data_IF_484116941121
#
_entry.id   IF_484116941121
#
_cell.length_a   1.000
_cell.length_b   1.000
_cell.length_c   1.000
_cell.angle_alpha   90.00
_cell.angle_beta   90.00
_cell.angle_gamma   90.00
#
_symmetry.space_group_name_H-M   'P 1'
#
loop_
_entity.id
_entity.type
_entity.pdbx_description
1 polymer ?
#
# COMPACT_ATOMS: atom_id res chain seq x y z
N UNK A 1 -19.37 -28.85 -35.02
CA UNK A 1 -20.02 -28.68 -33.78
C UNK A 1 -20.63 -27.93 -33.65
N UNK A 2 -21.99 -28.18 -33.33
CA UNK A 2 -23.35 -27.49 -33.19
C UNK A 2 -23.07 -26.81 -31.52
N UNK A 3 -23.02 -25.98 -31.48
CA UNK A 3 -23.10 -24.89 -29.96
C UNK A 3 -24.49 -25.21 -29.37
N UNK A 4 -25.49 -25.70 -29.83
CA UNK A 4 -26.84 -25.76 -29.25
C UNK A 4 -26.76 -27.19 -28.37
N UNK A 5 -26.24 -28.32 -28.09
CA UNK A 5 -25.96 -29.08 -27.22
C UNK A 5 -25.31 -29.44 -26.20
N UNK A 6 -24.98 -28.09 -25.76
CA UNK A 6 -24.60 -27.99 -24.53
C UNK A 6 -24.72 -27.46 -23.25
N UNK A 7 -26.09 -26.84 -23.77
CA UNK A 7 -27.39 -26.53 -22.67
C UNK A 7 -28.56 -27.54 -22.24
N UNK A 8 -28.55 -28.70 -22.80
CA UNK A 8 -29.78 -29.70 -22.41
C UNK A 8 -29.31 -30.61 -21.34
N UNK A 9 -29.00 -30.31 -20.24
CA UNK A 9 -28.48 -31.25 -19.20
C UNK A 9 -28.45 -30.66 -17.82
N UNK A 10 -29.47 -29.94 -17.34
CA UNK A 10 -29.51 -29.28 -15.93
C UNK A 10 -30.81 -28.88 -16.17
N UNK A 11 -31.90 -29.83 -16.03
CA UNK A 11 -33.31 -29.47 -15.48
C UNK A 11 -33.81 -30.17 -14.40
N UNK A 12 -34.32 -29.72 -13.17
CA UNK A 12 -34.78 -30.22 -11.98
C UNK A 12 -34.68 -30.10 -10.58
N UNK A 13 -34.52 -29.18 -9.97
CA UNK A 13 -35.28 -28.99 -8.95
C UNK A 13 -35.75 -28.34 -8.26
N UNK A 14 -36.81 -27.16 -8.96
CA UNK A 14 -37.72 -26.14 -8.31
C UNK A 14 -38.91 -26.62 -7.43
N UNK A 15 -38.67 -26.18 -6.13
CA UNK A 15 -39.33 -26.96 -5.02
C UNK A 15 -39.62 -25.67 -4.02
N UNK A 16 -40.49 -24.59 -4.46
CA UNK A 16 -40.68 -23.60 -3.48
C UNK A 16 -40.89 -23.69 -1.82
N UNK A 17 -40.04 -22.65 -1.50
CA UNK A 17 -40.48 -22.18 0.29
C UNK A 17 -40.18 -20.62 0.23
N UNK A 18 -40.59 -19.82 0.17
CA UNK A 18 -40.47 -18.31 0.98
C UNK A 18 -40.80 -18.80 2.33
N UNK A 19 -39.61 -18.61 2.71
CA UNK A 19 -38.74 -17.72 4.82
C UNK A 19 -38.30 -16.12 4.43
N UNK A 20 -38.81 -15.83 4.60
CA UNK A 20 -37.90 -14.13 5.05
C UNK A 20 -37.64 -14.48 6.01
N UNK A 21 -36.29 -13.92 6.81
CA UNK A 21 -36.05 -13.84 8.09
C UNK A 21 -35.39 -14.64 8.61
N UNK A 22 -33.91 -14.59 8.63
CA UNK A 22 -33.11 -14.81 9.73
C UNK A 22 -31.62 -14.14 8.81
N UNK A 23 -30.85 -12.82 9.43
CA UNK A 23 -29.48 -12.77 9.68
C UNK A 23 -28.93 -13.89 9.58
N UNK A 24 -28.12 -14.56 8.81
CA UNK A 24 -27.08 -15.17 8.67
C UNK A 24 -25.89 -14.92 10.30
N UNK A 25 -26.05 -15.09 11.19
CA UNK A 25 -24.91 -14.39 11.96
C UNK A 25 -24.14 -15.80 11.74
N UNK A 26 -22.73 -14.66 10.89
CA UNK A 26 -21.65 -15.75 10.91
C UNK A 26 -20.99 -15.96 11.81
N UNK A 27 -21.81 -17.84 12.12
CA UNK A 27 -20.66 -18.36 13.15
C UNK A 27 -18.89 -17.96 12.49
N UNK A 28 -18.19 -17.37 13.37
CA UNK A 28 -16.85 -17.06 13.49
C UNK A 28 -16.31 -18.82 13.18
N UNK A 29 -16.10 -19.38 12.42
CA UNK A 29 -15.78 -20.56 12.24
C UNK A 29 -13.78 -20.24 12.71
N UNK A 30 -13.86 -20.48 13.99
CA UNK A 30 -12.31 -20.60 13.98
C UNK A 30 -11.75 -21.34 13.25
N UNK A 31 -10.63 -21.29 12.04
CA UNK A 31 -10.36 -22.43 11.53
C UNK A 31 -9.13 -22.54 12.68
N UNK A 32 -9.62 -24.64 13.03
CA UNK A 32 -8.69 -25.31 13.34
C UNK A 32 -7.62 -25.35 12.77
N UNK A 33 -6.11 -24.45 12.53
CA UNK A 33 -5.16 -24.54 11.77
C UNK A 33 -4.31 -25.53 12.72
N UNK A 34 -3.30 -26.31 11.76
CA UNK A 34 -2.94 -27.26 12.55
C UNK A 34 -1.25 -26.54 12.54
N UNK A 35 -1.00 -26.27 13.71
CA UNK A 35 0.56 -26.03 14.15
C UNK A 35 1.79 -26.93 14.24
N UNK A 36 1.52 -28.22 13.25
CA UNK A 36 2.04 -29.31 13.14
C UNK A 36 2.91 -29.43 12.20
N UNK A 37 2.89 -28.64 11.10
CA UNK A 37 2.86 -28.68 9.76
C UNK A 37 4.42 -28.94 10.08
N UNK A 38 4.92 -30.00 8.89
CA UNK A 38 6.33 -30.50 8.99
C UNK A 38 7.18 -29.33 8.04
N UNK A 39 7.42 -28.25 8.63
CA UNK A 39 8.33 -27.15 7.60
C UNK A 39 9.47 -26.59 8.23
N UNK A 40 10.14 -25.93 7.71
CA UNK A 40 10.87 -25.10 8.66
C UNK A 40 10.46 -23.92 8.79
N UNK A 41 10.32 -23.59 10.36
CA UNK A 41 9.69 -22.45 11.23
C UNK A 41 9.97 -21.45 11.00
N UNK A 42 9.59 -20.12 10.38
CA UNK A 42 9.68 -18.56 10.21
C UNK A 42 9.96 -18.25 11.36
N UNK A 43 11.23 -17.65 11.45
CA UNK A 43 11.83 -16.65 12.75
C UNK A 43 11.24 -15.58 12.74
N UNK A 44 11.32 -15.13 11.39
CA UNK A 44 11.24 -13.70 11.07
C UNK A 44 9.70 -13.71 9.91
N UNK A 45 8.85 -12.49 9.61
CA UNK A 45 7.92 -12.28 8.89
C UNK A 45 8.15 -10.97 8.38
N UNK A 46 7.97 -10.67 7.34
CA UNK A 46 8.16 -9.05 6.75
C UNK A 46 6.99 -9.57 5.72
N UNK A 47 6.04 -8.50 6.22
CA UNK A 47 4.83 -8.11 5.05
C UNK A 47 4.76 -7.02 4.24
N UNK A 48 4.38 -7.64 3.16
CA UNK A 48 4.41 -6.13 2.05
C UNK A 48 3.55 -5.79 1.52
N UNK A 49 2.89 -4.57 1.63
CA UNK A 49 1.80 -4.29 1.11
C UNK A 49 1.86 -3.19 -0.22
N UNK A 50 1.78 -3.42 -1.25
CA UNK A 50 1.80 -2.25 -2.41
C UNK A 50 -0.12 -2.02 -2.58
N UNK A 51 -0.22 -1.21 -1.72
CA UNK A 51 -2.23 -0.55 -1.48
C UNK A 51 -2.35 -0.11 -2.95
N UNK A 52 -3.91 -0.73 -3.25
CA UNK A 52 -4.54 -0.73 -4.28
C UNK A 52 -4.01 -0.98 -5.35
N UNK A 53 -2.54 -2.03 -5.37
CA UNK A 53 -2.58 -2.18 -7.10
C UNK A 53 -3.26 -3.20 -7.66
N UNK A 54 -3.70 -2.97 -8.68
CA UNK A 54 -4.34 -3.61 -9.45
C UNK A 54 -3.46 -4.76 -10.47
N UNK A 55 -3.55 -5.42 -11.37
CA UNK A 55 -2.76 -6.56 -12.12
C UNK A 55 -2.60 -5.60 -12.88
N UNK A 56 -2.96 -4.50 -13.71
CA UNK A 56 -2.41 -3.86 -14.39
C UNK A 56 -1.31 -2.75 -13.70
N UNK A 57 -1.49 -2.70 -12.99
CA UNK A 57 -0.53 -1.71 -12.29
C UNK A 57 0.97 -2.34 -11.87
N UNK A 58 0.80 -3.58 -11.62
CA UNK A 58 2.23 -4.38 -11.57
C UNK A 58 2.86 -4.70 -12.84
N UNK A 59 1.55 -4.77 -13.80
CA UNK A 59 2.12 -5.33 -15.50
C UNK A 59 2.40 -3.98 -16.35
N UNK A 60 2.68 -2.77 -16.14
CA UNK A 60 2.74 -1.71 -16.64
C UNK A 60 4.18 -0.99 -15.55
N UNK A 61 4.36 -1.47 -14.42
CA UNK A 61 5.52 -1.09 -13.72
C UNK A 61 6.55 -2.22 -14.29
N UNK A 62 6.37 -3.07 -14.76
CA UNK A 62 7.31 -4.55 -15.13
C UNK A 62 7.63 -4.24 -16.52
N UNK A 63 6.55 -3.76 -17.39
CA UNK A 63 6.60 -3.29 -19.06
C UNK A 63 8.05 -1.71 -19.03
N UNK A 64 7.59 -1.12 -17.92
CA UNK A 64 8.64 -0.06 -18.03
C UNK A 64 9.86 0.11 -17.29
N UNK A 65 10.23 -1.03 -16.37
CA UNK A 65 11.55 -1.45 -16.06
C UNK A 65 12.38 -2.39 -16.83
N UNK A 66 11.46 -3.04 -18.15
CA UNK A 66 11.60 -3.78 -19.11
C UNK A 66 11.90 -3.29 -20.05
N UNK A 67 11.36 -2.09 -20.69
CA UNK A 67 11.16 -1.76 -21.69
C UNK A 67 12.50 -0.57 -21.59
N UNK A 68 12.14 0.29 -20.48
CA UNK A 68 13.08 1.58 -20.06
C UNK A 68 14.63 1.53 -18.93
N UNK A 69 14.04 0.56 -18.10
CA UNK A 69 15.52 0.55 -17.61
C UNK A 69 16.34 -0.83 -17.79
N UNK A 70 15.97 -1.58 -18.60
CA UNK A 70 16.40 -2.76 -19.19
C UNK A 70 16.81 -4.06 -18.57
N UNK A 71 15.59 -4.20 -17.67
CA UNK A 71 15.41 -4.98 -16.43
C UNK A 71 14.43 -5.41 -16.35
N UNK A 72 13.89 -6.35 -15.79
CA UNK A 72 12.47 -6.87 -15.20
C UNK A 72 12.17 -6.22 -13.77
N UNK A 73 11.02 -6.33 -13.50
CA UNK A 73 10.52 -6.16 -11.73
C UNK A 73 10.77 -7.39 -11.15
N UNK A 74 11.50 -7.04 -9.45
CA UNK A 74 11.95 -7.97 -8.87
C UNK A 74 10.68 -8.83 -8.92
N UNK A 75 9.35 -8.25 -8.69
CA UNK A 75 8.03 -9.26 -8.50
C UNK A 75 8.01 -10.36 -9.68
N UNK A 76 8.39 -9.71 -10.90
CA UNK A 76 8.09 -11.00 -12.09
C UNK A 76 9.51 -11.58 -12.34
N UNK A 77 10.62 -11.06 -11.92
CA UNK A 77 11.62 -11.81 -11.81
C UNK A 77 11.56 -13.07 -10.63
N UNK A 78 11.22 -12.94 -9.56
CA UNK A 78 10.67 -13.76 -8.71
C UNK A 78 10.04 -14.87 -9.19
N UNK A 79 9.32 -14.59 -10.10
CA UNK A 79 7.79 -15.26 -10.44
C UNK A 79 8.57 -16.38 -11.52
N UNK A 80 9.40 -15.83 -12.40
CA UNK A 80 10.12 -16.39 -13.48
C UNK A 80 11.36 -17.35 -12.79
N UNK A 81 12.04 -16.86 -11.91
CA UNK A 81 13.20 -18.23 -11.12
C UNK A 81 11.79 -19.13 -10.48
N UNK A 82 10.96 -19.00 -10.16
CA UNK A 82 10.20 -20.29 -9.03
C UNK A 82 10.99 -20.09 -7.82
N UNK A 83 11.26 -18.97 -7.38
CA UNK A 83 11.94 -19.00 -6.20
C UNK A 83 10.33 -18.56 -4.91
N UNK A 84 9.44 -18.20 -5.61
CA UNK A 84 8.28 -17.94 -4.49
C UNK A 84 7.23 -19.12 -5.17
N UNK A 85 6.42 -19.13 -3.81
CA UNK A 85 4.63 -19.66 -3.99
C UNK A 85 4.12 -18.59 -4.48
N UNK A 86 3.22 -18.58 -5.07
CA UNK A 86 2.24 -17.50 -5.77
C UNK A 86 0.52 -17.68 -5.91
N UNK A 87 -0.46 -17.22 -5.57
CA UNK A 87 -1.45 -17.43 -5.57
C UNK A 87 -2.67 -16.08 -6.07
N UNK A 88 -3.39 -16.16 -6.14
CA UNK A 88 -4.71 -15.21 -6.46
C UNK A 88 -5.49 -14.68 -4.81
N UNK A 89 -6.07 -13.80 -4.45
CA UNK A 89 -6.29 -13.55 -3.30
C UNK A 89 -7.52 -12.60 -3.36
N UNK A 90 -9.32 -13.20 -2.82
CA UNK A 90 -10.16 -12.63 -2.94
C UNK A 90 -10.29 -11.51 -0.98
N UNK A 91 -10.11 -10.21 -1.83
CA UNK A 91 -10.22 -8.93 -1.09
C UNK A 91 -11.21 -8.17 -0.31
N UNK A 92 -12.61 -8.96 -0.04
CA UNK A 92 -13.74 -8.26 0.45
C UNK A 92 -13.51 -8.43 1.91
N UNK A 93 -14.22 -6.92 2.20
CA UNK A 93 -14.96 -6.83 3.92
C UNK A 93 -15.87 -7.43 4.15
N UNK A 94 -15.89 -6.89 5.29
CA UNK A 94 -17.39 -7.79 5.51
C UNK A 94 -18.78 -6.53 5.55
N UNK A 95 -18.29 -5.15 5.01
CA UNK A 95 -19.95 -4.63 4.77
C UNK A 95 -19.69 -4.59 3.31
N UNK A 96 -18.63 -5.31 2.64
CA UNK A 96 -18.72 -4.80 0.79
C UNK A 96 -17.85 -6.01 0.22
N UNK A 97 -18.09 -6.34 -1.03
CA UNK A 97 -17.38 -6.74 -1.94
C UNK A 97 -16.11 -6.06 -2.08
N UNK A 98 -16.37 -4.49 -2.23
CA UNK A 98 -15.33 -3.79 -2.68
C UNK A 98 -14.95 -3.23 -1.36
N UNK A 99 -13.78 -3.80 -0.63
CA UNK A 99 -13.09 -2.89 0.57
C UNK A 99 -12.23 -2.01 0.32
N UNK A 100 -12.23 -1.28 1.59
CA UNK A 100 -11.30 -0.11 1.89
C UNK A 100 -9.74 -0.85 2.82
N UNK A 101 -8.80 0.03 2.58
CA UNK A 101 -7.29 -0.24 3.29
C UNK A 101 -7.50 -0.94 4.34
N UNK A 102 -8.33 -0.30 5.40
CA UNK A 102 -8.51 -0.64 6.39
C UNK A 102 -9.04 -1.98 7.16
N UNK A 103 -10.31 -2.53 5.99
CA UNK A 103 -10.65 -3.44 5.84
C UNK A 103 -10.39 -4.60 5.63
N UNK A 104 -8.94 -4.38 4.54
CA UNK A 104 -8.35 -5.14 3.90
C UNK A 104 -7.29 -5.54 4.83
N UNK A 105 -6.12 -4.37 5.43
CA UNK A 105 -5.33 -4.56 6.77
C UNK A 105 -5.57 -5.47 7.76
N UNK A 106 -7.00 -4.87 8.09
CA UNK A 106 -7.83 -5.94 9.46
C UNK A 106 -8.04 -7.63 9.40
N UNK A 107 -8.10 -7.47 7.87
CA UNK A 107 -8.25 -9.44 7.34
C UNK A 107 -6.92 -9.64 7.58
N UNK A 108 -5.70 -9.25 6.81
CA UNK A 108 -4.30 -9.96 7.87
C UNK A 108 -3.41 -9.69 9.22
N UNK A 109 -4.36 -8.79 9.86
CA UNK A 109 -3.83 -8.11 10.77
C UNK A 109 -4.83 -8.78 12.35
N UNK A 110 -6.29 -8.80 11.88
CA UNK A 110 -6.85 -9.77 13.01
C UNK A 110 -7.58 -10.75 12.27
N UNK A 111 -7.12 -10.93 11.27
CA UNK A 111 -7.56 -13.12 10.71
C UNK A 111 -9.03 -12.83 10.22
N UNK A 112 -10.00 -11.54 10.51
CA UNK A 112 -11.36 -11.63 10.39
C UNK A 112 -12.03 -10.52 9.37
N UNK A 113 -12.69 -10.49 8.71
CA UNK A 113 -12.86 -9.33 8.10
C UNK A 113 -13.88 -8.64 8.78
N UNK A 114 -13.51 -6.90 8.72
CA UNK A 114 -14.42 -5.80 9.58
C UNK A 114 -14.85 -4.97 8.24
N UNK A 115 -15.93 -3.87 8.71
CA UNK A 115 -16.60 -3.31 8.06
C UNK A 115 -15.82 -2.01 7.05
N UNK A 116 -15.97 -1.77 6.07
CA UNK A 116 -14.69 -0.69 5.70
C UNK A 116 -14.77 0.47 6.69
N UNK A 117 -13.26 1.21 6.82
CA UNK A 117 -13.05 2.04 8.00
C UNK A 117 -13.28 1.59 9.23
N UNK A 118 -13.18 0.50 9.39
CA UNK A 118 -12.88 0.05 10.90
C UNK A 118 -11.52 -0.92 10.81
N UNK A 119 -10.95 -0.98 11.79
CA UNK A 119 -9.35 -1.58 12.23
C UNK A 119 -9.57 -2.84 13.36
N UNK A 120 -9.88 -3.92 12.72
CA UNK A 120 -9.97 -4.90 13.64
C UNK A 120 -10.95 -4.93 14.90
N UNK A 121 -12.30 -4.06 14.34
CA UNK A 121 -13.03 -4.25 15.13
C UNK A 121 -14.07 -4.73 14.31
N UNK A 122 -15.01 -5.29 14.69
CA UNK A 122 -16.39 -6.12 14.01
C UNK A 122 -17.73 -5.26 14.34
N UNK A 123 -18.81 -5.51 13.29
CA UNK A 123 -19.99 -4.64 13.17
C UNK A 123 -20.73 -4.28 14.49
N UNK A 124 -20.69 -5.13 15.35
CA UNK A 124 -21.05 -5.16 16.89
C UNK A 124 -20.39 -4.63 18.29
N UNK A 125 -18.95 -4.48 17.69
CA UNK A 125 -18.14 -3.77 18.42
C UNK A 125 -16.91 -4.94 19.14
N UNK A 126 -17.16 -6.06 18.44
CA UNK A 126 -15.83 -7.32 18.39
C UNK A 126 -14.51 -6.88 18.13
N UNK A 127 -13.91 -6.81 19.23
CA UNK A 127 -12.28 -6.78 19.33
C UNK A 127 -11.46 -8.18 18.72
N UNK A 128 -10.47 -7.65 17.33
CA UNK A 128 -10.10 -8.66 17.18
C UNK A 128 -8.35 -8.59 17.46
N UNK A 129 -7.61 -9.45 18.31
CA UNK A 129 -6.32 -8.97 18.71
C UNK A 129 -5.73 -9.00 17.40
N UNK A 130 -5.13 -7.84 17.25
CA UNK A 130 -3.85 -7.68 15.39
C UNK A 130 -2.58 -8.65 15.66
N UNK A 131 -2.13 -8.78 14.77
CA UNK A 131 -1.06 -9.77 14.59
C UNK A 131 0.16 -9.57 15.39
N UNK A 132 0.40 -8.02 15.09
CA UNK A 132 2.02 -7.85 15.91
C UNK A 132 1.91 -7.64 17.39
N UNK A 133 0.60 -7.45 17.76
CA UNK A 133 0.30 -7.85 19.27
C UNK A 133 0.48 -9.21 19.44
N UNK A 134 0.17 -10.38 18.96
CA UNK A 134 0.41 -11.60 19.12
C UNK A 134 2.08 -11.94 19.10
N UNK A 135 2.78 -11.24 18.23
CA UNK A 135 4.37 -11.20 17.50
C UNK A 135 4.31 -10.96 18.80
N UNK A 136 4.11 -9.46 19.18
CA UNK A 136 5.03 -9.17 20.66
C UNK A 136 4.93 -9.94 21.80
N UNK A 137 3.58 -10.54 22.18
CA UNK A 137 3.31 -11.11 23.03
C UNK A 137 4.31 -12.58 23.43
N UNK A 138 5.26 -12.76 21.99
CA UNK A 138 6.02 -14.19 21.71
C UNK A 138 7.60 -13.37 21.79
N UNK A 139 7.51 -12.16 22.23
CA UNK A 139 8.71 -11.83 22.57
C UNK A 139 9.37 -11.48 20.95
N UNK A 140 8.78 -10.85 20.38
CA UNK A 140 9.36 -10.79 18.92
C UNK A 140 9.67 -8.84 18.89
N UNK A 141 10.28 -8.52 17.95
CA UNK A 141 10.64 -6.99 17.88
C UNK A 141 9.60 -6.60 16.68
N UNK A 142 8.83 -6.12 16.81
CA UNK A 142 7.59 -4.91 15.67
C UNK A 142 7.96 -4.14 14.83
N UNK A 143 7.30 -3.73 13.58
CA UNK A 143 7.72 -2.15 13.09
C UNK A 143 6.38 -2.51 11.76
N UNK A 144 6.34 -1.20 11.78
CA UNK A 144 5.86 -0.95 10.33
C UNK A 144 6.81 0.88 9.53
N UNK A 145 6.66 0.69 8.41
CA UNK A 145 7.58 1.16 7.50
C UNK A 145 6.26 1.19 6.14
N UNK A 146 5.88 3.05 6.07
CA UNK A 146 5.05 3.17 4.83
C UNK A 146 5.62 4.37 4.32
N UNK A 147 5.17 4.80 3.10
CA UNK A 147 5.32 6.00 2.28
C UNK A 147 4.20 6.71 2.55
N UNK A 148 2.97 6.40 3.15
CA UNK A 148 1.87 7.25 3.59
C UNK A 148 2.14 7.87 5.14
N UNK A 149 0.80 7.94 5.63
CA UNK A 149 1.49 8.78 7.44
C UNK A 149 1.54 7.57 7.64
N UNK A 150 2.76 7.46 8.92
CA UNK A 150 3.10 6.37 9.62
C UNK A 150 1.37 5.62 10.49
N UNK A 151 0.58 6.13 11.12
CA UNK A 151 -0.47 6.14 11.37
C UNK A 151 -1.87 5.82 10.84
N UNK A 152 -1.63 5.46 8.96
CA UNK A 152 -2.52 5.19 7.93
C UNK A 152 -3.18 3.74 8.31
N UNK A 153 -4.51 3.46 7.50
CA UNK A 153 -5.04 2.40 7.90
C UNK A 153 -4.24 0.99 7.55
N UNK A 154 -3.49 0.93 6.58
CA UNK A 154 -2.85 -0.54 6.64
C UNK A 154 -1.52 -0.68 7.43
N UNK A 155 -1.08 0.34 8.25
CA UNK A 155 0.27 0.01 9.09
C UNK A 155 -1.04 -0.27 10.18
N UNK A 156 -1.83 0.40 10.27
CA UNK A 156 -3.05 0.28 11.88
C UNK A 156 -3.53 -0.88 11.65
N UNK A 157 -3.99 -1.43 10.79
CA UNK A 157 -4.46 -2.75 11.17
C UNK A 157 -3.66 -4.01 11.71
N UNK A 158 -2.18 -4.12 11.05
CA UNK A 158 -1.59 -5.15 11.72
C UNK A 158 -1.48 -4.57 13.57
N UNK A 159 -1.46 -3.52 13.70
CA UNK A 159 -1.58 -3.21 15.36
C UNK A 159 -2.11 -2.55 16.25
N UNK A 160 -3.27 -1.93 16.12
CA UNK A 160 -4.23 -1.22 16.58
C UNK A 160 -6.08 -1.64 16.50
N UNK A 161 -6.69 -1.19 17.44
CA UNK A 161 -8.34 -1.85 17.24
C UNK A 161 -8.49 -0.38 17.14
N UNK A 162 -9.34 -0.24 16.42
CA UNK A 162 -9.95 1.37 16.20
C UNK A 162 -11.46 1.42 15.21
N UNK A 163 -12.75 1.79 15.88
CA UNK A 163 -13.22 1.97 15.35
C UNK A 163 -13.64 3.08 13.92
N UNK A 164 -12.52 4.19 13.53
CA UNK A 164 -12.69 4.18 12.70
C UNK A 164 -10.72 4.51 12.37
N UNK A 165 -10.68 4.44 11.18
CA UNK A 165 -9.44 4.32 10.37
C UNK A 165 -8.61 6.14 10.40
N UNK A 166 -9.53 7.10 10.78
CA UNK A 166 -9.12 8.76 11.03
C UNK A 166 -8.73 8.86 11.81
N UNK A 167 -9.11 8.12 13.11
CA UNK A 167 -8.39 8.14 14.30
C UNK A 167 -6.77 8.52 14.52
N UNK A 168 -5.97 8.27 13.86
CA UNK A 168 -4.92 8.77 13.57
C UNK A 168 -3.99 9.57 14.61
N UNK A 169 -4.42 10.09 14.99
CA UNK A 169 -3.89 10.87 16.29
C UNK A 169 -3.90 9.91 17.53
N UNK A 170 -4.91 9.01 17.55
CA UNK A 170 -4.63 7.95 18.77
C UNK A 170 -4.02 6.68 18.36
N UNK A 171 -4.16 6.49 16.89
CA UNK A 171 -3.10 5.48 16.54
C UNK A 171 -1.95 5.75 17.13
N UNK A 172 -1.14 6.71 16.84
CA UNK A 172 -0.09 7.28 17.22
C UNK A 172 0.16 7.30 19.02
N UNK A 173 -0.43 7.14 19.50
CA UNK A 173 -0.95 7.04 21.13
C UNK A 173 -0.86 5.81 21.40
N UNK A 174 -1.53 5.14 20.39
CA UNK A 174 -1.64 3.17 20.87
C UNK A 174 -0.45 2.51 20.05
N UNK A 175 0.13 3.08 18.98
CA UNK A 175 1.88 2.35 19.07
C UNK A 175 2.87 2.66 20.05
N UNK A 176 2.91 4.00 20.86
CA UNK A 176 3.55 4.44 22.23
C UNK A 176 3.05 3.39 22.94
N UNK A 177 1.79 3.12 23.01
CA UNK A 177 1.71 2.31 23.95
C UNK A 177 2.17 0.79 23.98
N UNK A 178 1.59 0.32 22.37
CA UNK A 178 2.27 -1.20 22.54
C UNK A 178 3.79 -1.07 22.46
N UNK A 179 4.59 -0.03 22.31
CA UNK A 179 6.01 0.10 22.26
C UNK A 179 6.18 -0.63 21.20
N UNK A 180 5.69 -0.25 19.44
CA UNK A 180 5.86 -0.37 18.28
C UNK A 180 7.79 -0.49 17.93
N UNK A 181 8.79 -1.50 17.33
CA UNK A 181 9.79 -1.03 17.97
C UNK A 181 10.40 0.06 16.42
N UNK A 182 9.93 -0.03 16.08
CA UNK A 182 10.15 0.60 14.68
C UNK A 182 8.58 1.15 14.15
N UNK A 183 9.05 2.81 13.74
CA UNK A 183 7.67 3.56 13.24
C UNK A 183 8.41 4.66 12.30
N UNK A 184 8.08 4.35 10.90
CA UNK A 184 8.51 5.09 10.20
C UNK A 184 7.59 5.40 8.78
N UNK A 185 7.68 6.70 8.33
CA UNK A 185 6.69 7.13 7.48
C UNK A 185 6.40 8.65 7.47
N UNK A 186 5.33 9.16 6.64
CA UNK A 186 5.14 10.77 7.14
C UNK A 186 3.63 10.85 8.55
N UNK A 187 3.32 11.88 8.58
CA UNK A 187 2.00 12.50 9.45
C UNK A 187 2.57 12.99 10.56
N UNK A 188 3.74 14.27 10.29
CA UNK A 188 3.94 15.02 11.33
C UNK A 188 2.71 15.76 12.61
N UNK A 189 2.08 15.95 11.77
CA UNK A 189 0.91 16.44 12.33
C UNK A 189 0.27 15.28 13.16
N UNK A 190 0.67 14.27 13.56
CA UNK A 190 -0.13 13.65 14.29
C UNK A 190 0.77 12.97 15.63
N UNK A 191 2.10 13.73 15.63
CA UNK A 191 2.77 13.92 16.97
C UNK A 191 3.29 15.26 17.29
N UNK A 192 3.56 16.24 16.50
CA UNK A 192 3.86 17.72 16.71
C UNK A 192 2.29 18.31 17.65
N UNK A 193 2.77 18.87 19.09
CA UNK A 193 2.06 19.81 19.89
C UNK A 193 1.35 20.78 18.95
N UNK A 194 1.84 21.32 18.20
CA UNK A 194 1.25 22.55 17.81
C UNK A 194 0.11 22.25 16.54
N UNK A 195 -0.13 20.89 16.23
CA UNK A 195 -0.80 20.42 15.11
C UNK A 195 -1.59 19.26 15.57
N UNK A 196 -1.76 18.69 16.88
CA UNK A 196 -2.61 17.64 17.67
C UNK A 196 -3.48 18.70 18.03
N UNK A 197 -4.75 18.30 18.22
CA UNK A 197 -6.03 19.44 18.93
C UNK A 197 -5.37 19.15 20.34
N UNK A 198 -5.36 17.91 20.92
CA UNK A 198 -5.23 17.50 22.44
C UNK A 198 -3.39 18.36 23.05
N UNK A 199 -2.84 19.21 21.99
CA UNK A 199 -1.69 19.85 22.48
C UNK A 199 -0.60 18.64 23.15
N UNK A 200 -0.24 17.67 22.99
CA UNK A 200 0.67 16.61 23.36
C UNK A 200 1.37 16.40 22.69
N UNK A 201 2.83 16.76 22.98
CA UNK A 201 4.07 16.35 22.45
C UNK A 201 4.54 15.00 22.29
N UNK A 202 3.89 13.96 21.25
CA UNK A 202 4.18 12.40 21.08
C UNK A 202 5.79 12.56 20.81
N UNK A 203 6.50 13.25 20.56
CA UNK A 203 7.97 13.55 20.16
C UNK A 203 8.46 13.34 21.70
N UNK A 204 7.88 13.79 22.19
CA UNK A 204 8.77 13.92 23.79
C UNK A 204 8.49 12.87 23.90
N UNK A 205 6.70 12.34 23.87
CA UNK A 205 7.09 10.68 25.00
C UNK A 205 7.45 9.67 24.73
N UNK A 206 7.87 10.13 23.55
CA UNK A 206 8.33 8.59 22.41
C UNK A 206 10.00 8.56 23.35
N UNK A 207 10.26 10.01 22.76
CA UNK A 207 11.72 10.22 23.40
C UNK A 207 12.10 9.88 25.44
N UNK A 208 11.14 9.89 25.85
CA UNK A 208 10.91 9.76 27.36
C UNK A 208 11.12 8.08 27.52
N UNK A 209 9.83 7.64 26.81
CA UNK A 209 10.39 5.81 26.37
C UNK A 209 11.14 5.58 25.70
N UNK A 210 12.70 6.32 25.33
CA UNK A 210 13.88 5.92 24.98
C UNK A 210 13.68 5.36 23.63
N UNK A 211 13.18 6.18 22.28
CA UNK A 211 12.79 5.66 21.17
C UNK A 211 14.14 6.71 20.91
N UNK A 212 14.23 6.72 19.76
CA UNK A 212 15.38 7.86 18.78
C UNK A 212 13.96 8.23 17.85
N UNK A 213 13.98 9.35 17.84
CA UNK A 213 13.13 10.54 16.96
C UNK A 213 13.67 10.75 15.92
N UNK A 214 13.38 10.74 14.51
CA UNK A 214 14.24 11.16 13.56
C UNK A 214 13.51 11.87 12.56
N UNK A 215 13.80 12.84 12.18
CA UNK A 215 13.22 13.51 11.16
C UNK A 215 14.20 13.76 9.40
N UNK A 216 14.78 12.89 9.32
CA UNK A 216 15.60 12.99 7.93
C UNK A 216 16.31 11.96 7.73
N UNK A 217 16.70 11.57 6.32
CA UNK A 217 17.76 10.63 5.98
C UNK A 217 19.19 10.79 6.87
N UNK A 218 19.45 11.35 6.83
CA UNK A 218 21.16 11.59 7.35
C UNK A 218 20.78 11.14 8.76
N UNK A 219 19.86 11.54 9.58
CA UNK A 219 19.65 11.13 11.41
C UNK A 219 19.13 9.25 11.27
N UNK A 220 18.20 8.97 10.09
CA UNK A 220 18.12 8.05 10.33
C UNK A 220 19.27 6.74 9.76
N UNK A 221 20.01 7.43 8.90
CA UNK A 221 21.42 6.55 8.68
C UNK A 221 22.23 6.57 9.82
N UNK A 222 22.41 7.34 10.68
CA UNK A 222 23.32 7.86 11.70
C UNK A 222 22.88 7.05 12.70
N UNK A 223 21.78 6.57 13.05
CA UNK A 223 20.96 6.29 14.10
C UNK A 223 21.56 4.77 14.37
N UNK A 224 21.36 4.27 15.92
CA UNK A 224 22.32 3.32 16.05
C UNK A 224 21.03 2.30 15.77
N UNK A 225 21.41 1.10 16.51
CA UNK A 225 20.64 -0.26 16.54
C UNK A 225 20.04 -0.53 18.12
N UNK A 226 20.08 0.18 18.63
CA UNK A 226 20.20 -0.08 20.36
C UNK A 226 18.64 0.40 20.74
N UNK A 227 18.55 1.70 20.02
CA UNK A 227 17.03 2.23 20.69
C UNK A 227 16.00 1.83 19.68
N UNK A 228 14.51 1.44 19.71
CA UNK A 228 13.51 1.58 19.20
C UNK A 228 13.21 2.92 18.37
N UNK A 229 12.98 3.21 16.89
CA UNK A 229 13.05 4.47 16.15
C UNK A 229 11.51 4.96 15.59
N UNK A 230 11.44 5.96 16.21
CA UNK A 230 10.13 6.48 15.31
C UNK A 230 10.54 8.04 14.44
N UNK A 231 10.46 7.65 12.96
CA UNK A 231 11.12 7.86 11.77
C UNK A 231 9.72 8.98 10.91
N UNK A 232 9.63 10.43 11.19
CA UNK A 232 8.48 10.46 10.98
C UNK A 232 9.50 11.70 9.68
N UNK A 233 9.22 11.51 8.66
CA UNK A 233 9.80 12.58 7.27
C UNK A 233 9.20 13.64 6.90
N UNK A 234 7.77 13.65 7.33
CA UNK A 234 7.49 14.47 6.35
C UNK A 234 5.63 15.26 7.19
N UNK A 235 5.02 16.29 6.61
CA UNK A 235 4.08 16.55 7.73
C UNK A 235 3.02 15.81 6.76
N UNK A 236 2.40 15.83 5.88
CA UNK A 236 1.67 14.48 5.35
C UNK A 236 1.82 13.38 4.74
N UNK A 237 1.61 12.65 4.36
CA UNK A 237 2.40 11.15 3.10
C UNK A 237 3.97 11.55 2.52
N UNK A 238 4.64 10.95 2.62
CA UNK A 238 5.93 11.52 1.51
C UNK A 238 5.65 12.16 0.42
N UNK A 239 6.45 12.69 -0.22
CA UNK A 239 6.63 12.90 -1.53
C UNK A 239 6.36 11.80 -2.16
N UNK A 240 5.51 12.03 -3.39
CA UNK A 240 5.95 10.83 -4.50
C UNK A 240 7.36 10.83 -4.75
N UNK A 241 7.45 9.68 -5.17
CA UNK A 241 8.72 8.89 -5.54
C UNK A 241 9.30 9.52 -6.94
N UNK A 242 8.35 9.71 -7.61
CA UNK A 242 8.37 10.71 -8.87
C UNK A 242 9.01 11.94 -8.79
N UNK A 243 8.50 12.59 -7.57
CA UNK A 243 8.88 13.84 -7.46
C UNK A 243 10.05 14.23 -6.05
N UNK A 244 10.36 13.56 -5.63
CA UNK A 244 11.13 13.30 -4.64
C UNK A 244 12.96 12.99 -5.77
N UNK A 245 13.17 12.55 -6.37
CA UNK A 245 13.92 11.49 -7.72
C UNK A 245 14.51 13.24 -8.22
N UNK A 246 13.23 13.99 -8.78
CA UNK A 246 13.28 15.38 -9.45
C UNK A 246 13.50 16.60 -8.55
N UNK A 247 13.76 15.97 -7.65
CA UNK A 247 14.39 17.61 -6.53
C UNK A 247 15.55 17.01 -5.55
N UNK A 248 16.65 17.35 -5.92
CA UNK A 248 17.37 17.11 -4.99
C UNK A 248 17.54 17.52 -3.37
N UNK A 249 16.65 18.31 -2.60
CA UNK A 249 16.95 18.97 -1.67
C UNK A 249 15.84 17.60 -0.76
N UNK A 250 14.66 17.35 -1.84
CA UNK A 250 13.60 16.30 -1.13
C UNK A 250 14.64 14.93 -1.17
N UNK A 251 15.18 14.72 -2.08
CA UNK A 251 16.21 13.58 -2.26
C UNK A 251 17.24 13.48 -1.07
N UNK A 252 17.88 14.29 -0.82
CA UNK A 252 19.04 14.34 0.57
C UNK A 252 18.04 14.15 1.95
N UNK A 253 16.97 14.91 1.93
CA UNK A 253 16.11 14.87 3.22
C UNK A 253 15.37 13.54 3.38
N UNK A 254 14.34 13.08 2.46
CA UNK A 254 13.34 12.34 2.86
C UNK A 254 14.04 11.13 2.45
N UNK A 255 14.20 9.99 3.19
CA UNK A 255 14.15 8.61 2.86
C UNK A 255 13.54 7.62 2.42
N UNK A 256 13.83 6.70 0.90
CA UNK A 256 13.02 6.25 0.25
C UNK A 256 12.70 4.89 1.31
N UNK A 257 11.72 4.28 0.49
CA UNK A 257 10.88 2.86 0.83
C UNK A 257 11.77 2.37 1.36
N UNK A 258 12.94 1.82 0.04
CA UNK A 258 14.24 1.02 0.20
C UNK A 258 15.04 1.16 1.27
N UNK A 259 15.50 2.95 1.76
CA UNK A 259 16.14 3.44 2.33
C UNK A 259 15.85 2.97 4.49
N UNK A 260 14.10 3.33 4.19
CA UNK A 260 13.21 3.28 5.46
C UNK A 260 13.91 1.43 5.66
N UNK A 261 13.75 0.31 5.05
CA UNK A 261 12.95 -0.82 4.78
C UNK A 261 14.17 -1.42 5.21
N UNK A 262 15.24 -1.06 4.99
CA UNK A 262 17.00 -1.65 4.90
C UNK A 262 17.49 -1.43 6.86
N UNK A 263 16.82 0.05 7.30
CA UNK A 263 17.14 0.44 8.34
C UNK A 263 16.25 -0.60 9.51
N UNK A 264 14.98 -0.65 9.15
CA UNK A 264 13.76 -1.37 10.20
C UNK A 264 14.80 -3.25 10.12
N UNK A 265 15.10 -3.65 9.34
CA UNK A 265 15.63 -4.74 9.05
C UNK A 265 16.67 -4.96 9.60
N UNK A 266 17.43 -3.76 10.03
CA UNK A 266 18.86 -4.09 10.75
C UNK A 266 18.86 -4.13 11.80
N UNK A 267 17.61 -2.83 12.45
CA UNK A 267 17.19 -2.50 13.88
C UNK A 267 16.79 -4.04 14.51
N UNK A 268 15.63 -4.41 13.33
CA UNK A 268 14.41 -5.67 14.12
C UNK A 268 15.49 -7.13 13.77
N UNK A 269 16.45 -7.17 13.31
CA UNK A 269 16.98 -8.60 13.46
C UNK A 269 18.20 -8.62 14.42
N UNK A 270 18.07 -7.50 15.49
CA UNK A 270 18.64 -7.72 16.95
C UNK A 270 18.50 -8.63 17.60
N UNK A 271 17.29 -8.69 17.37
CA UNK A 271 16.16 -9.42 18.24
C UNK A 271 16.19 -11.49 17.95
N UNK A 272 16.75 -11.51 19.05
CA UNK A 272 17.01 -13.21 19.42
C UNK A 272 15.74 -13.85 18.98
N UNK A 273 14.71 -13.30 19.32
CA UNK A 273 13.65 -13.94 19.33
C UNK A 273 12.32 -13.54 17.85
N UNK A 274 13.29 -13.10 16.75
CA UNK A 274 13.01 -12.92 15.80
C UNK A 274 12.10 -11.39 15.69
N UNK A 275 11.61 -10.90 14.49
CA UNK A 275 11.05 -9.97 14.69
C UNK A 275 9.78 -10.21 13.22
N UNK A 276 8.75 -9.23 13.17
CA UNK A 276 7.60 -8.96 12.58
C UNK A 276 7.78 -7.20 12.05
N UNK A 277 7.66 -7.35 10.85
CA UNK A 277 7.77 -5.99 9.90
C UNK A 277 7.05 -6.09 9.06
N UNK A 278 5.83 -4.92 9.17
CA UNK A 278 5.13 -4.56 7.84
C UNK A 278 5.84 -3.29 7.09
N UNK A 279 5.72 -3.55 6.02
CA UNK A 279 6.28 -2.33 4.36
C UNK A 279 5.25 -2.03 3.74
N UNK A 280 5.00 -0.92 3.43
CA UNK A 280 3.79 -0.42 2.65
C UNK A 280 4.30 1.20 1.68
N UNK A 281 3.98 0.39 0.46
CA UNK A 281 3.43 1.78 -0.74
C UNK A 281 2.34 2.20 -0.88
N UNK A 282 2.17 2.84 0.39
CA UNK A 282 0.70 3.46 0.48
C UNK A 282 0.47 4.75 -1.12
N UNK A 283 1.40 5.05 -1.29
CA UNK A 283 1.20 6.00 -2.26
C UNK A 283 0.85 5.77 -3.77
N UNK A 284 0.77 3.98 -3.78
CA UNK A 284 0.52 3.25 -5.29
C UNK A 284 -1.15 4.02 -5.19
N UNK A 285 -1.84 3.25 -4.49
CA UNK A 285 -3.13 3.67 -4.18
C UNK A 285 -3.36 5.08 -4.54
N UNK A 286 -3.01 5.90 -3.68
CA UNK A 286 -3.21 7.34 -3.95
C UNK A 286 -2.81 8.07 -5.60
N UNK A 287 -2.35 7.64 -6.53
CA UNK A 287 -1.94 7.45 -7.58
C UNK A 287 -2.52 7.39 -8.63
N UNK A 288 -3.09 6.03 -8.01
CA UNK A 288 -4.59 5.07 -9.03
C UNK A 288 -5.70 5.99 -8.63
N UNK A 289 -6.18 6.67 -7.25
CA UNK A 289 -6.93 7.24 -7.49
C UNK A 289 -7.06 8.81 -8.29
N UNK A 290 -5.69 9.16 -8.77
CA UNK A 290 -5.39 10.06 -9.41
C UNK A 290 -5.74 9.99 -10.77
N UNK A 291 -5.68 8.69 -10.75
CA UNK A 291 -4.81 8.27 -12.52
C UNK A 291 -3.72 9.21 -13.39
N UNK A 292 -2.57 8.92 -11.70
CA UNK A 292 -1.60 9.86 -12.42
C UNK A 292 -0.37 8.51 -12.79
N UNK A 293 -0.21 8.13 -13.84
CA UNK A 293 0.80 7.54 -14.42
C UNK A 293 1.88 7.55 -13.72
N UNK A 294 2.42 8.68 -13.73
CA UNK A 294 3.73 9.27 -12.92
C UNK A 294 3.96 8.76 -11.75
N UNK A 295 2.96 9.13 -10.84
CA UNK A 295 2.69 8.62 -9.41
C UNK A 295 2.87 7.44 -9.42
N UNK A 296 1.90 6.28 -10.37
CA UNK A 296 1.82 4.67 -10.15
C UNK A 296 2.87 4.45 -10.54
N UNK A 297 3.68 4.63 -11.42
CA UNK A 297 4.49 3.77 -11.63
C UNK A 297 5.72 3.81 -10.58
N UNK A 298 6.30 4.94 -10.61
CA UNK A 298 7.00 4.88 -9.66
C UNK A 298 7.13 5.38 -8.11
N UNK A 299 5.72 5.15 -7.43
CA UNK A 299 5.33 4.30 -6.32
C UNK A 299 5.31 2.49 -6.30
N UNK A 300 5.28 1.81 -7.84
CA UNK A 300 5.44 0.76 -7.59
C UNK A 300 6.83 0.40 -7.48
N UNK A 301 7.80 1.11 -8.30
CA UNK A 301 9.09 0.71 -8.53
C UNK A 301 9.90 0.78 -7.14
N UNK A 302 9.68 1.45 -6.02
CA UNK A 302 9.80 1.96 -4.96
C UNK A 302 9.83 1.06 -4.31
N UNK A 303 8.56 0.73 -4.29
CA UNK A 303 7.98 -0.86 -3.78
C UNK A 303 8.76 -2.23 -4.15
N UNK A 304 9.29 -2.51 -5.59
CA UNK A 304 10.10 -3.26 -6.01
C UNK A 304 11.33 -3.29 -5.82
N UNK A 305 11.74 -2.21 -5.63
CA UNK A 305 13.35 -1.90 -4.96
C UNK A 305 13.43 -2.28 -3.48
N UNK A 306 12.17 -2.07 -2.99
CA UNK A 306 12.18 -2.56 -1.41
C UNK A 306 12.20 -4.14 -0.98
N UNK A 307 11.01 -4.12 -2.03
CA UNK A 307 10.85 -5.73 -2.12
C UNK A 307 12.68 -6.49 -2.47
N UNK A 308 13.08 -6.11 -2.91
CA UNK A 308 14.53 -6.31 -3.65
C UNK A 308 15.21 -6.39 -1.97
N UNK A 309 15.20 -5.61 -1.33
CA UNK A 309 16.01 -5.74 0.38
C UNK A 309 15.54 -6.47 0.81
N UNK A 310 14.58 -6.56 1.01
CA UNK A 310 13.44 -7.77 1.88
C UNK A 310 13.92 -9.28 0.93
N UNK A 311 13.84 -9.57 -0.07
CA UNK A 311 14.21 -10.48 -0.48
C UNK A 311 15.76 -11.21 -0.26
N UNK A 312 16.51 -10.36 -0.68
CA UNK A 312 18.28 -10.13 -0.56
C UNK A 312 18.12 -10.84 0.84
N UNK A 313 18.05 -10.10 1.81
CA UNK A 313 17.74 -10.16 3.27
C UNK A 313 17.17 -11.58 3.85
N UNK A 314 15.88 -11.88 2.84
CA UNK A 314 15.31 -13.47 3.48
C UNK A 314 15.96 -14.06 3.04
N UNK A 315 17.07 -14.40 1.42
CA UNK A 315 17.49 -15.35 1.07
C UNK A 315 18.70 -15.84 1.47
N UNK A 316 19.65 -14.71 2.13
CA UNK A 316 21.09 -14.65 3.08
C UNK A 316 20.21 -15.00 4.66
N UNK A 317 19.51 -14.88 5.26
CA UNK A 317 18.82 -15.10 7.02
C UNK A 317 18.53 -16.58 6.62
N UNK A 318 17.66 -17.26 5.26
CA UNK A 318 17.04 -18.26 5.75
C UNK A 318 16.10 -18.53 6.63
N UNK A 319 15.68 -18.09 7.12
CA UNK A 319 14.90 -17.84 8.35
C UNK A 319 13.40 -16.98 8.48
N UNK A 320 13.41 -15.95 7.58
CA UNK A 320 12.44 -14.73 7.08
C UNK A 320 11.58 -14.93 6.21
N UNK A 321 10.29 -15.41 6.43
CA UNK A 321 9.05 -15.40 5.77
C UNK A 321 8.93 -14.33 5.08
N UNK A 322 8.95 -14.12 3.85
CA UNK A 322 8.48 -12.52 2.97
C UNK A 322 7.21 -13.15 2.41
N UNK A 323 5.94 -12.04 3.08
CA UNK A 323 4.84 -12.41 1.92
C UNK A 323 4.90 -11.01 1.20
N UNK A 324 4.44 -10.77 -0.18
CA UNK A 324 4.23 -9.29 -1.09
C UNK A 324 2.84 -9.75 -1.45
N UNK A 325 2.40 -8.53 -1.80
CA UNK A 325 0.62 -8.67 -1.55
C UNK A 325 0.61 -6.95 -2.11
N UNK A 326 -1.27 -6.99 -2.32
CA UNK A 326 -1.76 -5.87 -2.66
C UNK A 326 -3.16 -6.22 -1.20
N UNK A 327 -3.77 -5.34 -0.71
CA UNK A 327 -5.22 -5.41 -0.08
C UNK A 327 -5.92 -5.46 -0.83
N UNK A 328 -6.14 -4.30 -2.26
CA UNK A 328 -7.08 -4.13 -2.95
C UNK A 328 -6.85 -3.92 -4.14
N UNK A 329 -7.53 -3.80 -5.24
CA UNK A 329 -7.30 -3.36 -6.45
C UNK A 329 -7.96 -1.77 -6.72
N UNK A 330 -7.24 -1.29 -7.72
CA UNK A 330 -7.89 0.42 -7.61
C UNK A 330 -7.30 0.99 -9.00
N UNK A 331 -8.72 1.76 -9.80
CA UNK A 331 -8.78 2.21 -11.16
C UNK A 331 -8.25 1.28 -12.34
N UNK A 332 -8.17 0.04 -12.26
CA UNK A 332 -7.68 -0.98 -13.19
C UNK A 332 -6.87 -0.14 -14.53
N UNK A 333 -5.80 0.65 -14.26
CA UNK A 333 -5.05 1.05 -15.55
C UNK A 333 -4.53 -0.34 -16.27
N UNK A 334 -4.24 -0.09 -17.64
CA UNK A 334 -4.12 -0.87 -18.51
C UNK A 334 -2.80 -0.01 -19.49
N UNK A 335 -2.46 -0.76 -20.32
CA UNK A 335 -1.98 -0.01 -21.87
C UNK A 335 -2.91 -0.87 -22.67
N UNK A 336 -3.34 -0.05 -23.33
CA UNK A 336 -3.90 -0.21 -24.49
C UNK A 336 -4.27 -0.25 -25.94
N UNK A 337 -4.09 -1.23 -26.57
CA UNK A 337 -3.95 -1.72 -27.62
C UNK A 337 -4.08 -0.63 -28.88
N UNK A 338 -3.02 -0.47 -29.51
CA UNK A 338 -2.99 0.56 -30.78
C UNK A 338 -1.67 0.62 -31.59
N UNK A 339 -1.63 1.06 -32.60
CA UNK A 339 -0.40 0.97 -33.38
C UNK A 339 0.73 1.40 -33.41
N UNK A 340 0.39 2.54 -32.11
CA UNK A 340 1.69 3.28 -31.90
C UNK A 340 1.83 3.07 -29.86
N UNK A 341 1.33 1.76 -29.37
CA UNK A 341 1.23 1.96 -28.26
C UNK A 341 2.20 1.41 -27.53
N UNK A 342 3.28 1.04 -28.09
CA UNK A 342 4.66 0.82 -27.50
C UNK A 342 5.83 2.07 -27.38
N UNK A 343 5.37 3.19 -28.24
CA UNK A 343 6.42 4.10 -28.89
C UNK A 343 5.60 4.97 -27.71
N UNK A 344 3.88 5.23 -27.56
CA UNK A 344 3.77 6.19 -26.68
C UNK A 344 3.94 5.82 -25.05
N UNK A 345 3.84 5.18 -24.54
CA UNK A 345 3.95 4.33 -23.28
C UNK A 345 5.87 4.58 -23.00
N UNK A 346 6.31 4.42 -23.70
CA UNK A 346 7.96 4.78 -24.11
C UNK A 346 8.08 6.04 -23.36
N UNK A 347 7.01 7.78 -24.15
CA UNK A 347 7.44 8.65 -24.00
C UNK A 347 6.96 8.93 -22.38
N UNK A 348 6.04 8.23 -21.30
CA UNK A 348 6.51 8.10 -19.69
C UNK A 348 7.87 8.54 -19.27
N UNK A 349 8.75 7.68 -19.79
CA UNK A 349 10.35 7.77 -19.28
C UNK A 349 10.87 9.85 -19.33
N UNK A 350 9.82 10.22 -19.97
CA UNK A 350 10.25 11.97 -20.16
C UNK A 350 9.47 12.48 -18.63
N UNK A 351 8.76 11.83 -17.98
CA UNK A 351 7.51 12.30 -17.22
C UNK A 351 9.10 12.71 -15.96
N UNK A 352 8.72 14.16 -15.23
CA UNK A 352 9.65 14.31 -13.65
C UNK A 352 8.90 14.97 -13.01
N UNK A 353 7.32 14.70 -12.82
CA UNK A 353 6.73 15.15 -11.73
C UNK A 353 5.23 14.58 -11.62
N UNK A 354 4.55 14.34 -11.32
CA UNK A 354 3.47 13.70 -10.64
C UNK A 354 2.30 14.86 -11.44
N UNK A 355 1.30 14.26 -11.57
CA UNK A 355 0.01 15.07 -11.68
C UNK A 355 -0.25 15.95 -10.41
N UNK A 356 -0.54 15.42 -9.50
CA UNK A 356 -0.71 16.41 -8.61
C UNK A 356 0.40 17.49 -8.41
N UNK A 357 1.57 17.60 -8.50
CA UNK A 357 2.67 18.35 -8.40
C UNK A 357 2.47 19.67 -9.60
N UNK A 358 2.08 19.09 -10.66
CA UNK A 358 1.74 19.95 -11.60
C UNK A 358 0.70 20.77 -12.01
N UNK A 359 -0.47 19.85 -11.40
CA UNK A 359 -1.39 20.44 -11.35
C UNK A 359 -1.54 21.52 -10.10
N UNK A 360 -0.91 21.44 -8.81
CA UNK A 360 -0.91 22.61 -8.12
C UNK A 360 0.21 23.83 -8.40
N UNK A 361 0.88 23.62 -9.34
CA UNK A 361 1.74 24.93 -10.42
C UNK A 361 1.03 25.72 -10.38
N UNK A 362 -0.54 25.11 -11.16
CA UNK A 362 -1.60 26.18 -11.85
C UNK A 362 -2.06 26.82 -11.20
N UNK A 363 -2.47 28.44 -11.12
CA UNK A 363 -3.40 28.94 -10.84
C UNK A 363 -4.32 29.69 -11.61
N UNK A 364 -5.26 30.81 -11.48
CA UNK A 364 -6.23 31.51 -11.88
C UNK A 364 -5.48 32.63 -13.27
N UNK A 365 -4.21 33.07 -12.94
CA UNK A 365 -3.31 33.63 -13.43
C UNK A 365 -2.76 33.12 -15.14
N UNK A 366 -2.77 32.15 -15.21
CA UNK A 366 -1.84 31.31 -16.17
C UNK A 366 -2.56 31.21 -17.38
N UNK A 367 -2.53 31.63 -17.98
CA UNK A 367 -2.34 31.66 -19.67
C UNK A 367 -2.72 30.44 -20.59
N UNK A 368 -3.26 29.82 -21.41
CA UNK A 368 -3.53 28.54 -21.68
C UNK A 368 -2.30 28.21 -22.54
N UNK A 369 -1.39 28.79 -22.81
CA UNK A 369 0.05 28.68 -23.73
C UNK A 369 0.74 28.30 -22.21
N UNK A 370 1.27 29.16 -21.17
CA UNK A 370 1.81 28.81 -20.02
C UNK A 370 1.21 27.36 -19.59
N UNK A 371 0.20 27.38 -19.64
CA UNK A 371 -0.30 25.44 -18.88
C UNK A 371 0.24 24.28 -19.85
N UNK A 372 0.23 24.78 -21.26
CA UNK A 372 1.15 24.09 -22.65
C UNK A 372 2.17 23.72 -22.18
N UNK A 373 2.73 24.96 -21.98
CA UNK A 373 4.32 25.03 -21.50
C UNK A 373 5.11 24.11 -20.48
N UNK A 374 4.07 24.59 -19.76
CA UNK A 374 4.28 23.43 -18.26
C UNK A 374 3.83 21.52 -18.05
N UNK A 375 3.01 21.14 -19.09
CA UNK A 375 2.73 20.61 -19.28
C UNK A 375 3.73 19.94 -20.20
N UNK A 376 4.47 20.62 -21.46
CA UNK A 376 5.58 20.07 -22.00
C UNK A 376 6.36 19.55 -21.56
N UNK A 377 7.43 20.79 -20.30
CA UNK A 377 8.27 20.50 -19.75
C UNK A 377 8.62 19.68 -18.92
N UNK A 378 7.24 19.26 -18.30
CA UNK A 378 7.33 18.18 -17.29
C UNK A 378 6.94 16.82 -17.89
N UNK A 379 6.51 16.80 -18.79
CA UNK A 379 5.83 15.17 -19.50
C UNK A 379 5.87 14.78 -20.73
N UNK A 380 6.70 15.68 -21.30
CA UNK A 380 7.61 15.84 -22.85
C UNK A 380 6.13 15.35 -24.18
N UNK A 381 5.34 16.08 -23.83
CA UNK A 381 4.23 16.26 -24.64
C UNK A 381 3.43 17.43 -24.71
N UNK A 382 2.67 17.76 -25.74
CA UNK A 382 1.56 19.15 -25.80
C UNK A 382 0.69 18.79 -25.72
N UNK A 383 -0.16 19.72 -25.04
CA UNK A 383 -1.78 19.24 -25.05
C UNK A 383 -1.93 20.60 -26.11
N UNK A 384 -3.32 20.79 -26.71
CA UNK A 384 -4.25 21.41 -27.49
C UNK A 384 -4.91 22.63 -26.20
N UNK A 385 -5.00 24.10 -26.88
CA UNK A 385 -5.12 24.99 -26.43
C UNK A 385 -6.74 25.29 -25.63
N UNK A 386 -7.37 23.57 -26.86
CA UNK A 386 -8.59 23.99 -26.17
C UNK A 386 -8.51 22.48 -24.14
N UNK A 387 -7.73 21.72 -24.69
CA UNK A 387 -7.79 21.17 -23.71
C UNK A 387 -6.47 21.93 -22.18
N UNK A 388 -5.80 23.10 -22.42
CA UNK A 388 -5.33 24.04 -21.39
C UNK A 388 -6.72 25.14 -20.91
N UNK A 389 -7.75 25.53 -21.96
CA UNK A 389 -8.80 26.15 -21.13
C UNK A 389 -9.49 25.33 -20.25
N UNK A 390 -9.76 23.77 -20.95
CA UNK A 390 -10.36 22.69 -19.68
C UNK A 390 -10.23 22.73 -18.83
N UNK A 391 -8.41 22.96 -18.75
CA UNK A 391 -7.47 22.66 -17.23
C UNK A 391 -7.82 23.72 -16.56
N UNK A 392 -8.02 24.75 -17.05
CA UNK A 392 -8.01 26.23 -16.31
C UNK A 392 -9.39 26.52 -15.69
N UNK A 393 -10.30 25.87 -16.27
CA UNK A 393 -11.44 26.27 -15.64
C UNK A 393 -11.81 25.96 -14.19
N UNK A 394 -11.09 24.75 -14.01
CA UNK A 394 -11.18 24.46 -12.71
C UNK A 394 -10.56 25.32 -11.69
N UNK A 395 -9.83 25.84 -11.92
CA UNK A 395 -9.20 27.44 -11.37
C UNK A 395 -9.40 28.62 -11.08
N UNK A 396 -11.00 29.08 -11.22
CA UNK A 396 -11.82 29.78 -11.93
C UNK A 396 -12.11 30.26 -9.49
N UNK A 397 -12.61 29.22 -9.59
CA UNK A 397 -13.41 29.32 -7.81
C UNK A 397 -12.25 28.16 -6.74
N UNK A 398 -11.52 27.92 -7.19
CA UNK A 398 -10.42 27.16 -5.89
C UNK A 398 -9.28 28.18 -5.50
N UNK A 399 -9.37 28.21 -4.15
CA UNK A 399 -8.05 28.66 -3.44
C UNK A 399 -7.35 27.68 -2.72
N UNK A 400 -5.69 27.74 -2.86
CA UNK A 400 -4.98 26.56 -1.62
C UNK A 400 -5.42 26.83 -0.54
N UNK A 401 -5.06 25.49 -0.07
CA UNK A 401 -5.76 25.53 1.98
C UNK A 401 -3.77 25.94 2.09
N UNK A 402 -4.39 25.95 3.74
CA UNK A 402 -3.04 26.47 4.62
C UNK A 402 -1.46 25.80 3.94
N UNK A 403 -1.37 24.90 3.73
CA UNK A 403 -0.13 23.47 3.46
C UNK A 403 -0.15 24.33 1.91
N UNK A 404 -0.56 25.48 0.93
CA UNK A 404 0.10 25.65 -0.39
C UNK A 404 -0.46 24.81 -1.13
N UNK A 405 -1.48 24.06 -0.97
CA UNK A 405 -1.57 22.95 -2.19
C UNK A 405 -3.50 23.03 -2.29
N UNK A 406 -4.18 23.00 -3.44
CA UNK A 406 -5.59 22.91 -3.61
C UNK A 406 -5.91 21.48 -3.18
N UNK A 407 -7.24 21.40 -2.59
CA UNK A 407 -8.20 20.36 -2.30
C UNK A 407 -8.23 19.49 -3.73
N UNK A 408 -7.39 18.28 -3.56
CA UNK A 408 -7.54 17.40 -4.75
C UNK A 408 -8.96 16.89 -5.43
N UNK A 409 -9.66 16.57 -4.32
CA UNK A 409 -10.95 16.29 -4.72
C UNK A 409 -11.37 17.88 -5.74
N UNK A 410 -11.14 18.75 -6.17
CA UNK A 410 -11.23 19.93 -7.49
C UNK A 410 -10.10 20.11 -8.47
N UNK A 411 -9.07 19.85 -8.08
CA UNK A 411 -8.65 18.97 -9.43
C UNK A 411 -8.80 18.17 -10.25
N UNK A 412 -8.58 18.58 -11.90
CA UNK A 412 -9.11 17.51 -12.55
C UNK A 412 -8.34 16.64 -13.03
N UNK A 413 -8.30 15.79 -12.21
CA UNK A 413 -6.93 14.66 -12.39
C UNK A 413 -7.35 13.24 -13.68
N UNK A 414 -9.02 13.50 -13.45
CA UNK A 414 -9.46 12.44 -14.55
C UNK A 414 -9.60 13.09 -15.84
N UNK A 415 -9.78 14.37 -16.03
CA UNK A 415 -9.77 15.32 -17.24
C UNK A 415 -8.30 15.21 -17.44
N UNK A 416 -7.61 15.34 -16.99
CA UNK A 416 -5.88 15.42 -17.19
C UNK A 416 -5.46 13.91 -17.72
N UNK A 417 -5.82 12.83 -16.94
CA UNK A 417 -5.11 11.22 -17.35
C UNK A 417 -5.72 11.37 -18.79
N UNK A 418 -7.47 11.61 -18.97
CA UNK A 418 -7.66 11.52 -20.58
C UNK A 418 -7.02 12.21 -21.27
N UNK A 419 -6.77 13.07 -21.35
CA UNK A 419 -5.53 13.62 -22.15
C UNK A 419 -4.63 13.23 -22.44
N UNK A 420 -3.73 12.61 -21.42
CA UNK A 420 -2.61 11.84 -21.15
C UNK A 420 -2.32 10.41 -22.20
N UNK A 421 -3.84 9.98 -21.97
CA UNK A 421 -3.91 8.58 -23.11
C UNK A 421 -3.75 8.37 -24.20
N UNK A 422 -3.66 9.53 -24.85
CA UNK A 422 -3.09 9.73 -26.01
C UNK A 422 -1.60 9.66 -26.52
N UNK A 423 -0.81 9.89 -25.35
CA UNK A 423 0.62 10.52 -25.44
C UNK A 423 0.94 8.93 -24.61
N UNK A 424 0.51 8.58 -23.55
CA UNK A 424 0.90 6.82 -23.10
C UNK A 424 0.11 5.76 -23.10
N UNK A 425 -0.66 6.02 -23.87
CA UNK A 425 -1.80 4.73 -24.21
C UNK A 425 -2.14 3.64 -23.08
N UNK A 426 -2.55 4.28 -22.05
CA UNK A 426 -3.07 4.01 -21.04
C UNK A 426 -4.14 4.55 -20.79
N UNK A 427 -4.92 3.57 -20.29
CA UNK A 427 -6.43 3.93 -19.93
C UNK A 427 -6.59 3.52 -18.54
N UNK A 428 -7.80 4.21 -17.70
CA UNK A 428 -8.41 4.03 -16.82
C UNK A 428 -9.98 3.73 -16.79
N UNK A 429 -10.32 2.58 -16.01
CA UNK A 429 -11.31 2.25 -15.49
C UNK A 429 -12.14 3.25 -14.68
N UNK A 430 -11.58 3.77 -14.07
CA UNK A 430 -12.26 4.21 -12.78
C UNK A 430 -11.20 5.41 -12.14
N UNK A 431 -11.39 6.01 -10.68
CA UNK A 431 -10.90 6.83 -10.06
C UNK A 431 -10.88 5.88 -8.58
N UNK A 432 -11.48 4.70 -8.63
CA UNK A 432 -11.88 3.96 -7.06
C UNK A 432 -11.42 2.41 -6.78
N UNK A 433 -11.52 2.02 -5.80
CA UNK A 433 -11.04 0.84 -5.35
C UNK A 433 -12.11 0.10 -6.47
N UNK A 434 -11.82 -1.39 -6.69
CA UNK A 434 -12.15 -2.32 -7.25
C UNK A 434 -12.11 -4.04 -6.95
N UNK A 435 -12.71 -4.45 -6.86
CA UNK A 435 -12.92 -5.82 -6.29
C UNK A 435 -12.33 -7.63 -7.16
N UNK A 436 -10.98 -6.63 -7.49
CA UNK A 436 -10.22 -7.40 -8.04
C UNK A 436 -10.00 -8.81 -7.11
N UNK A 437 -9.53 -10.33 -7.97
CA UNK A 437 -8.65 -11.30 -7.24
C UNK A 437 -6.87 -10.87 -7.70
N UNK A 438 -6.52 -10.29 -6.32
CA UNK A 438 -5.10 -9.77 -6.57
C UNK A 438 -4.20 -10.78 -6.39
N UNK A 439 -2.63 -10.47 -7.32
CA UNK A 439 -2.08 -11.41 -6.63
C UNK A 439 -1.05 -10.77 -5.19
N UNK A 440 -0.56 -12.38 -5.07
CA UNK A 440 -0.02 -12.42 -3.56
C UNK A 440 1.20 -13.71 -3.90
N UNK A 441 2.12 -13.44 -3.43
CA UNK A 441 3.38 -14.18 -3.66
C UNK A 441 4.27 -14.39 -2.16
N UNK A 442 4.73 -15.68 -1.80
CA UNK A 442 5.24 -15.91 -0.35
C UNK A 442 6.72 -16.55 -0.53
N UNK A 443 7.65 -15.88 -0.33
CA UNK A 443 9.41 -16.81 -0.54
C UNK A 443 9.68 -17.15 1.23
N UNK A 444 10.54 -18.03 1.48
CA UNK A 444 11.34 -18.29 2.43
C UNK A 444 10.39 -19.46 3.45
N UNK A 445 10.76 -19.92 4.42
CA UNK A 445 9.93 -21.30 5.63
C UNK A 445 8.70 -20.24 5.70
N UNK A 446 7.95 -21.64 5.58
CA UNK A 446 6.64 -21.28 5.25
C UNK A 446 5.55 -21.19 3.85
N UNK A 447 6.93 -20.01 2.83
CA UNK A 447 5.76 -20.13 1.49
C UNK A 447 4.88 -21.39 1.55
N UNK A 448 5.57 -22.67 1.61
CA UNK A 448 4.40 -23.63 1.02
C UNK A 448 2.79 -23.67 1.77
N UNK A 449 2.76 -22.66 2.58
CA UNK A 449 1.22 -22.68 3.19
C UNK A 449 0.04 -21.85 2.10
N UNK A 450 0.61 -20.65 1.25
CA UNK A 450 0.39 -20.74 0.41
C UNK A 450 -0.54 -20.94 -0.39
N UNK A 451 -1.88 -21.07 -1.04
CA UNK A 451 -2.75 -21.73 -1.33
C UNK A 451 -3.04 -20.76 -3.08
N UNK A 452 -2.72 -21.63 -4.04
CA UNK A 452 -3.56 -20.81 -5.07
C UNK A 452 -4.29 -19.69 -5.09
N UNK A 453 -5.50 -20.15 -4.60
CA UNK A 453 -6.40 -19.25 -4.40
C UNK A 453 -6.69 -19.42 -2.60
N UNK A 454 -7.04 -17.71 -2.26
CA UNK A 454 -6.77 -17.95 -0.36
C UNK A 454 -8.06 -16.45 -0.37
N UNK A 455 -8.12 -16.48 1.04
CA UNK A 455 -9.00 -15.36 0.99
C UNK A 455 -8.07 -14.41 2.10
N UNK A 456 -7.99 -12.75 1.66
CA UNK A 456 -7.36 -12.01 2.87
C UNK A 456 -7.43 -12.38 4.13
N UNK A 457 -8.13 -13.14 4.75
CA UNK A 457 -8.03 -13.69 6.27
C UNK A 457 -6.85 -14.79 6.17
N UNK A 458 -6.84 -15.25 4.88
CA UNK A 458 -6.41 -16.75 5.26
C UNK A 458 -4.84 -16.36 5.61
N UNK A 459 -3.92 -15.16 4.90
CA UNK A 459 -2.75 -14.64 5.35
C UNK A 459 -2.59 -14.75 6.86
N UNK A 460 -3.38 -13.59 7.34
CA UNK A 460 -3.35 -13.83 9.15
C UNK A 460 -2.96 -15.63 9.46
N UNK A 461 -3.55 -16.43 9.27
CA UNK A 461 -3.32 -17.46 9.07
C UNK A 461 -2.26 -18.31 9.15
N UNK A 462 -1.65 -17.87 7.93
CA UNK A 462 -0.45 -18.57 7.52
C UNK A 462 0.75 -18.06 7.81
N UNK A 463 0.42 -16.50 8.64
CA UNK A 463 1.80 -15.76 9.32
C UNK A 463 1.98 -16.97 11.07
N UNK A 464 0.73 -17.05 11.08
CA UNK A 464 0.83 -17.58 13.04
C UNK A 464 1.05 -18.97 12.49
N UNK A 465 1.11 -19.81 11.42
CA UNK A 465 1.26 -21.23 11.38
C UNK A 465 2.83 -21.31 10.88
N UNK A 466 3.36 -20.37 10.34
CA UNK A 466 4.46 -20.20 9.68
C UNK A 466 5.83 -19.81 11.02
N UNK A 467 5.36 -18.95 11.70
CA UNK A 467 5.92 -18.32 12.97
C UNK A 467 5.74 -19.89 14.16
N UNK A 468 5.02 -20.49 14.28
CA UNK A 468 4.31 -21.50 15.14
C UNK A 468 3.66 -20.87 16.40
N UNK A 469 2.77 -19.98 15.90
CA UNK A 469 2.58 -19.29 17.46
C UNK A 469 0.91 -19.26 17.53
N UNK A 470 0.53 -19.81 18.25
CA UNK A 470 -0.95 -20.49 18.30
C UNK A 470 -1.97 -18.84 18.37
N UNK A 471 -3.48 -19.44 17.79
CA UNK A 471 -4.33 -18.22 17.61
C UNK A 471 -5.00 -18.14 19.04
N UNK A 472 -4.55 -18.34 20.38
CA UNK A 472 -5.02 -18.50 21.58
C UNK A 472 -5.38 -17.20 22.18
N UNK A 473 -6.05 -16.14 21.72
CA UNK A 473 -6.02 -14.80 22.05
C UNK A 473 -7.67 -14.11 21.47
#
# INVERSE_FOLDING_TARGET
MDRRKFFKKGTLLAAGGALFGNPISGLATTMDYDISVKGKRANNIIFMVSDGMSSGTLALSDHYQNRILGHRSVWMSAYMDNKVTRGLMETSSASSIVTDSSAGSSAFGGGVRVPNGSLNVGANGEQYLPIWQKMKRKGKKIGVVTTVTATHATPAGFNVNNNSRYAEPQIAVDYLNLGVDIVMGGGDEFFNEDKREDKRDLYEDYEDKGYAVVKTLNELKQTGKNKPILGIFNEGALPYQLDRKNNPELEKKIPSLADMTKKAIEHLNTSKNGFALQIESGKVDWAAHANDLGGLLFEQIQFDEALKVALEFAEKDGETLVIFTTDHGNANPGLIYGKECDKNFETVAKYKYTNEWILNQIDNSYSPNKVRDLVNEYLGFTITSGEAHHILGYYSNIQKEEQGLYNYKHLPYEGFANMQKKHSSVGWISMDHSSDHVEVAAFGPGKELLKPFVKNTDLHYLMLQAAQIENKF
#
